data_IF_953221581042
#
_entry.id   IF_953221581042
#
_cell.length_a   1.000
_cell.length_b   1.000
_cell.length_c   1.000
_cell.angle_alpha   90.00
_cell.angle_beta   90.00
_cell.angle_gamma   90.00
#
_symmetry.space_group_name_H-M   'P 1'
#
loop_
_entity.id
_entity.type
_entity.pdbx_description
1 polymer ?
#
# COMPACT_ATOMS: atom_id res chain seq x y z
N UNK A 1 9.49 7.40 -3.77
CA UNK A 1 9.71 7.09 -2.67
C UNK A 1 9.57 5.62 -2.39
N UNK A 2 10.86 5.13 -1.36
CA UNK A 2 11.05 3.48 -1.42
C UNK A 2 10.36 3.88 0.46
N UNK A 3 9.15 2.70 0.26
CA UNK A 3 8.77 2.22 1.89
C UNK A 3 9.65 2.24 2.77
N UNK A 4 10.51 2.87 3.84
CA UNK A 4 11.17 3.09 4.24
C UNK A 4 12.59 3.92 4.46
N UNK A 5 12.43 5.10 3.16
CA UNK A 5 13.78 5.44 3.13
C UNK A 5 12.81 7.28 3.69
N UNK A 6 14.16 8.09 4.06
CA UNK A 6 13.40 9.46 4.17
C UNK A 6 13.46 10.19 2.64
N UNK A 7 12.27 10.83 2.20
CA UNK A 7 11.92 11.33 1.43
C UNK A 7 13.25 11.96 1.05
N UNK A 8 13.87 11.84 -0.16
CA UNK A 8 15.13 12.87 -0.95
C UNK A 8 14.52 13.82 -1.26
N UNK A 9 13.62 13.91 -2.22
CA UNK A 9 12.86 14.93 -3.14
C UNK A 9 11.69 15.35 -2.73
N UNK A 10 11.35 16.55 -2.62
CA UNK A 10 10.00 17.29 -2.40
C UNK A 10 8.98 17.15 -3.99
N UNK A 11 8.15 16.49 -3.51
CA UNK A 11 7.01 16.24 -4.77
C UNK A 11 6.28 17.10 -4.70
N UNK A 12 5.81 17.82 -5.87
CA UNK A 12 4.81 18.56 -5.68
C UNK A 12 3.47 17.79 -6.05
N UNK A 13 2.46 17.93 -5.27
CA UNK A 13 1.09 17.36 -4.61
C UNK A 13 0.06 18.05 -5.43
N UNK A 14 0.28 19.46 -5.74
CA UNK A 14 -0.78 20.22 -6.14
C UNK A 14 -1.62 19.02 -7.38
N UNK A 15 -3.13 19.07 -7.47
CA UNK A 15 -3.77 18.66 -8.46
C UNK A 15 -4.34 19.26 -9.42
N UNK A 16 -3.51 18.88 -10.31
CA UNK A 16 -4.19 19.54 -11.92
C UNK A 16 -5.38 19.02 -12.27
N UNK A 17 -6.35 19.34 -13.23
CA UNK A 17 -7.59 19.17 -13.40
C UNK A 17 -6.65 17.63 -15.12
N UNK A 18 -6.98 16.55 -14.90
CA UNK A 18 -6.68 15.37 -15.49
C UNK A 18 -7.32 15.37 -16.52
N UNK A 19 -6.65 15.38 -17.88
CA UNK A 19 -7.05 14.75 -19.32
C UNK A 19 -7.26 13.19 -18.70
N UNK A 20 -8.49 12.84 -19.64
CA UNK A 20 -9.29 11.60 -20.17
C UNK A 20 -8.09 10.55 -20.54
N UNK A 21 -7.07 10.68 -20.93
CA UNK A 21 -6.17 10.01 -21.68
C UNK A 21 -5.72 8.94 -20.87
N UNK A 22 -5.41 8.62 -19.94
CA UNK A 22 -4.62 7.77 -19.20
C UNK A 22 -5.01 6.45 -18.71
N UNK A 23 -5.67 5.93 -18.93
CA UNK A 23 -6.82 4.79 -18.62
C UNK A 23 -6.18 3.44 -18.42
N UNK A 24 -5.00 3.39 -19.56
CA UNK A 24 -4.03 2.00 -19.61
C UNK A 24 -3.13 1.97 -18.79
N UNK A 25 -1.92 3.30 -18.26
CA UNK A 25 -1.22 3.24 -17.88
C UNK A 25 -1.42 2.97 -15.91
N UNK A 26 -2.90 3.31 -15.21
CA UNK A 26 -3.01 3.34 -13.68
C UNK A 26 -3.62 1.80 -13.97
N UNK A 27 -4.03 1.34 -14.85
CA UNK A 27 -4.50 -0.63 -14.78
C UNK A 27 -3.34 -0.96 -15.06
N UNK A 28 -2.20 -0.69 -15.73
CA UNK A 28 -1.09 -1.57 -15.75
C UNK A 28 -0.30 -1.74 -14.47
N UNK A 29 -0.38 -0.61 -13.67
CA UNK A 29 0.28 -0.04 -12.27
C UNK A 29 -0.05 -0.36 -11.16
N UNK A 30 -2.05 -0.73 -11.14
CA UNK A 30 -2.88 -0.94 -10.32
C UNK A 30 -3.23 -0.14 -9.31
N UNK A 31 -2.45 1.09 -9.96
CA UNK A 31 -2.07 2.47 -8.97
C UNK A 31 -3.06 3.35 -9.52
N UNK A 32 -3.74 4.04 -8.96
CA UNK A 32 -4.92 5.38 -9.25
C UNK A 32 -3.78 6.94 -8.41
N UNK A 33 -3.99 7.52 -9.81
CA UNK A 33 -3.20 8.73 -9.41
C UNK A 33 -2.92 9.31 -8.19
N UNK A 34 -4.32 9.70 -7.41
CA UNK A 34 -4.99 10.15 -6.29
C UNK A 34 -4.15 9.44 -4.72
N UNK A 35 -4.39 8.17 -5.18
CA UNK A 35 -3.75 7.51 -4.25
C UNK A 35 -2.15 7.33 -4.30
N UNK A 36 -1.72 7.71 -5.20
CA UNK A 36 -0.08 8.49 -5.35
C UNK A 36 0.47 9.42 -4.52
N UNK A 37 -0.78 10.25 -5.16
CA UNK A 37 -0.45 11.91 -4.65
C UNK A 37 -0.66 11.80 -2.94
N UNK A 38 -1.20 10.92 -2.20
CA UNK A 38 -1.74 10.85 -0.71
C UNK A 38 -0.67 9.70 -0.07
N UNK A 39 -0.40 8.94 -0.84
CA UNK A 39 1.28 8.01 -0.25
C UNK A 39 2.34 8.99 0.18
N UNK A 40 2.65 10.14 -1.24
CA UNK A 40 3.44 11.39 -1.09
C UNK A 40 2.90 12.23 0.06
N UNK A 41 1.86 12.97 -0.08
CA UNK A 41 1.28 13.11 1.21
C UNK A 41 2.04 12.70 2.87
N UNK A 42 1.47 11.53 3.27
CA UNK A 42 1.86 10.66 4.27
C UNK A 42 3.64 10.85 3.96
N UNK A 43 3.46 10.45 3.37
CA UNK A 43 5.57 10.28 3.23
C UNK A 43 6.23 11.99 4.00
N UNK A 44 5.72 12.89 3.28
CA UNK A 44 5.72 13.96 3.48
C UNK A 44 5.74 14.53 4.97
N UNK A 45 4.77 13.99 5.69
CA UNK A 45 3.97 14.16 7.26
C UNK A 45 5.23 13.44 7.79
N UNK A 46 5.41 12.40 7.73
CA UNK A 46 6.57 11.29 8.41
C UNK A 46 7.43 11.90 8.38
N UNK A 47 8.46 12.78 7.11
CA UNK A 47 9.49 13.51 7.16
C UNK A 47 9.38 14.57 7.97
N UNK A 48 8.12 15.04 8.71
CA UNK A 48 8.57 16.54 9.16
C UNK A 48 8.46 17.32 8.19
N UNK A 49 8.43 17.37 6.76
CA UNK A 49 8.22 18.05 5.91
C UNK A 49 7.55 19.79 6.59
N UNK A 50 8.18 20.58 6.25
CA UNK A 50 7.28 22.18 6.44
C UNK A 50 6.49 22.10 5.70
N UNK A 51 6.10 21.65 4.58
CA UNK A 51 4.80 22.08 3.30
C UNK A 51 4.14 20.97 3.35
N UNK A 52 4.13 19.93 4.80
CA UNK A 52 3.52 18.55 4.47
C UNK A 52 1.64 18.98 4.71
N UNK A 53 0.83 18.52 4.66
CA UNK A 53 -0.28 18.28 4.61
C UNK A 53 -0.58 18.01 6.04
N UNK A 54 -1.61 18.41 6.69
CA UNK A 54 -1.55 17.77 8.44
C UNK A 54 -2.31 16.43 7.80
N UNK A 55 -1.81 15.92 8.88
CA UNK A 55 -1.96 14.24 8.49
C UNK A 55 -3.67 13.86 8.90
N UNK A 56 -4.31 14.69 9.82
CA UNK A 56 -5.50 14.96 9.90
C UNK A 56 -6.64 15.02 8.82
N UNK A 57 -6.31 16.04 8.09
CA UNK A 57 -6.86 16.56 6.38
C UNK A 57 -6.75 15.35 5.85
N UNK A 58 -5.19 14.63 5.81
CA UNK A 58 -5.41 13.42 5.10
C UNK A 58 -6.24 12.13 4.96
N UNK A 59 -5.99 11.85 6.64
CA UNK A 59 -6.95 11.15 7.44
C UNK A 59 -8.91 11.35 6.76
N UNK A 60 -9.26 12.36 6.93
CA UNK A 60 -10.48 12.79 6.42
C UNK A 60 -10.28 12.70 4.96
N UNK A 61 -10.01 13.60 4.31
CA UNK A 61 -10.25 12.54 2.83
C UNK A 61 -9.62 11.15 2.78
N UNK A 62 -9.07 9.86 3.27
CA UNK A 62 -9.04 9.33 2.94
C UNK A 62 -10.63 8.45 3.57
N UNK A 63 -11.01 8.78 4.69
CA UNK A 63 -12.40 8.46 5.21
C UNK A 63 -13.61 8.95 4.80
N UNK A 64 -13.62 9.81 4.00
CA UNK A 64 -14.75 10.43 2.98
C UNK A 64 -14.44 10.17 1.69
N UNK A 65 -13.51 9.61 0.84
CA UNK A 65 -13.02 9.38 -0.06
C UNK A 65 -14.62 8.54 -0.94
N UNK A 66 -14.60 8.73 -1.84
CA UNK A 66 -15.59 8.15 -2.30
C UNK A 66 -15.43 7.38 -3.92
N UNK A 67 -15.92 6.14 -4.35
CA UNK A 67 -15.63 5.61 -5.57
C UNK A 67 -16.17 6.64 -6.44
N UNK A 68 -15.44 7.45 -7.69
CA UNK A 68 -16.09 7.79 -8.66
C UNK A 68 -16.68 7.08 -9.77
N UNK A 69 -17.84 6.93 -9.62
CA UNK A 69 -18.34 6.07 -11.07
C UNK A 69 -18.11 6.83 -12.20
N UNK A 70 -17.74 6.46 -13.75
CA UNK A 70 -18.07 7.09 -14.62
C UNK A 70 -16.41 7.35 -15.22
N UNK A 71 -15.77 7.79 -14.07
CA UNK A 71 -14.41 7.79 -14.92
C UNK A 71 -13.58 7.28 -16.13
N UNK A 72 -14.04 5.93 -16.00
CA UNK A 72 -13.17 4.85 -16.28
C UNK A 72 -14.06 4.00 -17.61
N UNK A 73 -14.46 3.59 -18.61
CA UNK A 73 -14.90 2.84 -19.22
C UNK A 73 -14.16 1.46 -19.36
N UNK A 74 -14.91 0.24 -18.80
CA UNK A 74 -14.17 -0.24 -19.14
C UNK A 74 -14.79 -1.58 -19.71
N UNK A 75 -13.93 -2.63 -20.82
CA UNK A 75 -14.81 -3.31 -21.83
C UNK A 75 -15.63 -4.23 -20.99
N UNK A 76 -15.55 -4.58 -19.74
CA UNK A 76 -15.91 -6.15 -19.09
C UNK A 76 -16.50 -5.74 -18.11
N UNK A 77 -17.76 -5.95 -17.23
CA UNK A 77 -18.23 -5.48 -15.97
C UNK A 77 -17.53 -6.08 -14.85
N UNK A 78 -16.68 -7.03 -14.95
CA UNK A 78 -15.53 -7.48 -13.96
C UNK A 78 -14.22 -6.68 -13.75
N UNK A 79 -14.02 -5.66 -14.87
CA UNK A 79 -12.92 -4.94 -14.69
C UNK A 79 -12.95 -3.43 -14.07
N UNK A 80 -14.26 -3.31 -14.19
CA UNK A 80 -15.22 -2.27 -12.87
C UNK A 80 -15.13 -2.57 -11.67
N UNK A 81 -15.60 -4.02 -11.42
CA UNK A 81 -14.84 -4.27 -9.94
C UNK A 81 -14.06 -4.66 -9.42
N UNK A 82 -12.90 -5.46 -10.36
CA UNK A 82 -11.51 -5.16 -9.98
C UNK A 82 -10.87 -3.68 -9.69
N UNK A 83 -11.80 -2.82 -10.28
CA UNK A 83 -11.20 -1.46 -9.97
C UNK A 83 -11.28 -0.59 -9.14
N UNK A 84 -12.83 -1.33 -8.55
CA UNK A 84 -13.46 -0.55 -7.18
C UNK A 84 -12.44 -1.10 -6.10
N UNK A 85 -12.33 -2.61 -6.64
CA UNK A 85 -11.28 -3.06 -5.36
C UNK A 85 -10.29 -2.68 -5.07
N UNK A 86 -9.09 -2.02 -6.43
CA UNK A 86 -8.39 -1.98 -6.25
C UNK A 86 -8.00 -0.19 -5.69
N UNK A 87 -8.96 0.80 -5.91
CA UNK A 87 -8.90 1.96 -5.11
C UNK A 87 -9.62 2.02 -3.72
N UNK A 88 -10.55 0.49 -2.98
CA UNK A 88 -10.96 0.59 -1.82
C UNK A 88 -9.52 0.14 -1.35
N UNK A 89 -8.83 -1.26 -1.67
CA UNK A 89 -7.58 -1.57 -1.15
C UNK A 89 -6.47 -0.45 -0.84
N UNK A 90 -6.66 0.28 -1.82
CA UNK A 90 -5.71 1.43 -1.56
C UNK A 90 -5.53 2.52 -0.01
N UNK A 91 -6.99 3.16 -0.06
CA UNK A 91 -7.94 3.55 0.64
C UNK A 91 -7.41 2.92 2.04
N UNK A 92 -7.79 1.55 2.02
CA UNK A 92 -7.35 0.79 3.44
C UNK A 92 -5.79 0.93 3.65
N UNK A 93 -5.21 0.24 2.92
CA UNK A 93 -3.45 0.15 2.92
C UNK A 93 -3.30 1.49 3.50
N UNK A 94 -3.46 2.78 2.79
CA UNK A 94 -3.08 4.24 3.23
C UNK A 94 -3.34 4.59 4.61
N UNK A 95 -4.84 4.61 5.09
CA UNK A 95 -5.32 4.58 6.31
C UNK A 95 -4.29 3.37 7.70
N UNK A 96 -3.86 2.46 7.53
CA UNK A 96 -3.57 1.48 8.28
C UNK A 96 -2.07 2.29 8.10
N UNK A 97 -0.97 2.65 6.61
CA UNK A 97 0.09 3.44 6.88
C UNK A 97 -0.11 4.58 7.69
N UNK A 98 -0.69 5.64 7.47
CA UNK A 98 -1.24 6.83 8.15
C UNK A 98 -0.99 6.46 9.70
N UNK A 99 -1.68 5.88 10.29
CA UNK A 99 -2.11 5.51 11.59
C UNK A 99 -0.45 4.35 11.96
N UNK A 100 0.14 3.93 11.59
CA UNK A 100 1.55 3.20 11.92
C UNK A 100 2.53 4.15 11.43
N UNK A 101 2.67 4.83 10.67
CA UNK A 101 3.98 5.41 10.20
C UNK A 101 3.81 7.21 10.99
N UNK A 102 2.86 7.82 10.77
CA UNK A 102 2.61 9.12 10.92
C UNK A 102 2.28 9.21 12.31
N UNK A 103 0.93 8.38 12.96
CA UNK A 103 0.43 8.44 14.37
C UNK A 103 1.14 8.04 15.21
N UNK A 104 2.48 7.30 14.81
CA UNK A 104 3.21 5.93 16.18
C UNK A 104 2.37 5.10 16.46
N UNK A 105 1.36 4.52 15.88
CA UNK A 105 0.31 3.71 16.40
C UNK A 105 0.70 2.09 15.97
N UNK A 106 0.36 1.68 17.59
CA UNK A 106 1.11 0.29 17.23
C UNK A 106 0.38 -0.76 16.27
N UNK A 107 0.53 -1.77 15.44
CA UNK A 107 0.30 -2.67 14.37
C UNK A 107 -1.31 -3.57 15.50
N UNK A 108 -1.21 -3.63 16.32
CA UNK A 108 -2.48 -4.32 17.56
C UNK A 108 -3.57 -3.15 17.33
N UNK A 109 -3.49 -2.21 17.27
CA UNK A 109 -4.50 -1.30 17.09
C UNK A 109 -5.83 -1.84 16.47
N UNK A 110 -6.97 -1.59 16.82
CA UNK A 110 -7.77 -2.28 16.51
C UNK A 110 -8.52 -1.69 15.28
N UNK A 111 -8.53 -0.29 14.59
CA UNK A 111 -8.59 0.17 13.23
C UNK A 111 -7.38 0.10 13.01
N UNK A 112 -6.46 -0.51 12.80
CA UNK A 112 -5.49 -1.22 11.84
C UNK A 112 -5.38 -2.02 11.80
N UNK A 113 -5.86 -3.14 12.67
CA UNK A 113 -6.24 -4.52 12.31
C UNK A 113 -7.60 -4.55 11.15
N UNK A 114 -8.72 -3.89 11.66
CA UNK A 114 -9.94 -3.69 11.01
C UNK A 114 -9.49 -3.31 9.58
N UNK A 115 -9.13 -2.60 9.18
CA UNK A 115 -8.17 -1.81 8.04
C UNK A 115 -7.84 -3.33 7.15
N UNK A 116 -6.59 -3.66 7.78
CA UNK A 116 -5.90 -4.47 6.84
C UNK A 116 -6.63 -5.93 6.77
N UNK A 117 -7.46 -6.22 7.74
CA UNK A 117 -8.73 -7.58 7.56
C UNK A 117 -9.75 -7.41 6.22
N UNK A 118 -9.95 -6.00 6.21
CA UNK A 118 -11.04 -5.50 4.84
C UNK A 118 -10.25 -5.44 3.84
N UNK A 119 -9.05 -4.92 3.68
CA UNK A 119 -8.37 -5.08 1.96
C UNK A 119 -7.90 -6.57 2.05
N UNK A 120 -7.17 -6.92 2.77
CA UNK A 120 -7.23 -8.60 2.27
C UNK A 120 -8.36 -9.04 1.85
N UNK A 121 -9.92 -9.01 2.55
CA UNK A 121 -11.11 -9.49 1.56
C UNK A 121 -11.39 -8.80 0.46
N UNK A 122 -11.03 -7.36 0.53
CA UNK A 122 -11.67 -6.80 -0.89
C UNK A 122 -10.52 -7.05 -2.05
N UNK A 123 -9.16 -7.58 -1.59
CA UNK A 123 -8.23 -7.93 -2.73
C UNK A 123 -8.65 -9.37 -3.26
N UNK A 124 -9.04 -10.48 -2.02
CA UNK A 124 -9.62 -11.45 -2.02
C UNK A 124 -10.88 -11.98 -2.92
N UNK A 125 -11.48 -10.63 -3.11
CA UNK A 125 -12.81 -11.09 -4.18
C UNK A 125 -12.09 -11.24 -5.35
N UNK A 126 -11.26 -10.23 -5.96
CA UNK A 126 -10.64 -10.09 -7.43
C UNK A 126 -9.61 -11.48 -7.42
N UNK A 127 -8.89 -11.89 -6.88
CA UNK A 127 -8.02 -12.90 -7.15
C UNK A 127 -8.76 -14.06 -7.25
N UNK A 128 -9.74 -14.34 -6.90
CA UNK A 128 -10.35 -15.93 -7.15
C UNK A 128 -11.51 -16.06 -8.41
N UNK A 129 -11.00 -14.65 -9.74
CA UNK A 129 -11.20 -14.28 -10.72
C UNK A 129 -10.55 -14.64 -11.66
N UNK A 130 -9.19 -14.93 -11.82
CA UNK A 130 -7.72 -15.24 -12.39
C UNK A 130 -8.20 -15.85 -13.50
N UNK A 131 -9.13 -16.02 -14.15
CA UNK A 131 -9.13 -17.03 -15.50
C UNK A 131 -9.03 -16.10 -16.73
N UNK A 132 -8.67 -14.76 -17.36
CA UNK A 132 -9.15 -13.64 -17.93
C UNK A 132 -7.58 -13.70 -18.07
N UNK A 133 -6.27 -13.65 -17.85
CA UNK A 133 -4.74 -13.35 -18.15
C UNK A 133 -4.22 -11.80 -17.88
N UNK A 134 -4.87 -11.02 -17.86
CA UNK A 134 -4.45 -9.49 -17.36
C UNK A 134 -4.47 -9.72 -15.73
N UNK A 135 -3.56 -9.89 -14.90
CA UNK A 135 -3.22 -9.60 -13.34
C UNK A 135 -3.47 -8.06 -12.63
N UNK A 136 -3.99 -8.14 -11.93
CA UNK A 136 -4.31 -6.89 -11.20
C UNK A 136 -2.97 -6.55 -10.26
N UNK A 137 -1.99 -5.93 -10.16
CA UNK A 137 -1.28 -5.33 -9.28
C UNK A 137 -1.85 -5.25 -7.44
N UNK A 138 -1.52 -5.59 -6.81
CA UNK A 138 -1.65 -5.38 -5.34
C UNK A 138 -0.42 -5.06 -4.55
N UNK A 139 0.99 -4.97 -4.81
CA UNK A 139 2.16 -4.92 -4.40
C UNK A 139 2.15 -3.81 -2.94
N UNK A 140 1.39 -2.74 -3.33
CA UNK A 140 2.12 -1.63 -2.23
C UNK A 140 1.26 -2.42 -0.91
N UNK A 141 -0.31 -2.38 -1.56
CA UNK A 141 -1.52 -3.43 -0.32
C UNK A 141 -0.44 -4.33 0.48
N UNK A 142 0.01 -5.20 -0.11
CA UNK A 142 0.49 -6.74 0.43
C UNK A 142 1.43 -6.26 1.24
N UNK A 143 2.22 -5.07 1.06
CA UNK A 143 3.27 -4.90 1.42
C UNK A 143 3.30 -4.01 3.16
N UNK A 144 2.10 -3.39 2.71
CA UNK A 144 1.86 -2.90 4.03
C UNK A 144 0.93 -3.42 5.20
N UNK A 145 0.12 -4.65 4.25
CA UNK A 145 -0.60 -5.83 5.32
C UNK A 145 0.43 -6.36 5.72
N UNK A 146 1.14 -7.05 5.28
CA UNK A 146 2.49 -7.68 5.52
C UNK A 146 3.59 -6.83 7.33
N UNK A 147 3.55 -6.06 6.82
CA UNK A 147 4.40 -4.81 7.57
C UNK A 147 3.18 -4.84 9.13
N UNK A 148 1.50 -4.78 9.14
CA UNK A 148 0.82 -4.88 10.02
C UNK A 148 0.36 -6.26 10.19
N UNK A 149 0.99 -7.21 9.72
CA UNK A 149 0.40 -8.87 10.00
C UNK A 149 1.05 -9.32 11.52
N UNK A 150 -0.27 -9.95 11.84
CA UNK A 150 -0.36 -10.48 13.54
C UNK A 150 -0.34 -12.09 13.32
N UNK A 151 -0.94 -12.22 12.17
CA UNK A 151 -1.69 -14.17 12.09
C UNK A 151 -0.53 -14.70 11.16
N UNK A 152 -0.19 -15.74 11.35
CA UNK A 152 0.86 -16.77 10.73
C UNK A 152 -0.07 -17.09 9.02
N UNK A 153 -1.24 -17.01 9.23
CA UNK A 153 -1.99 -17.25 8.42
C UNK A 153 -1.91 -15.62 6.99
N UNK A 154 -2.00 -14.77 7.60
CA UNK A 154 -2.15 -13.39 6.38
C UNK A 154 -0.54 -13.80 6.70
N UNK A 155 0.68 -13.64 7.37
CA UNK A 155 2.12 -13.78 6.80
C UNK A 155 2.34 -14.62 5.55
N UNK A 156 1.61 -15.81 5.34
CA UNK A 156 1.48 -16.94 4.74
C UNK A 156 1.16 -16.50 3.09
N UNK A 157 -0.03 -15.84 3.47
CA UNK A 157 -0.67 -15.31 2.08
C UNK A 157 0.36 -14.28 1.76
N UNK A 158 0.77 -13.31 2.23
CA UNK A 158 1.10 -12.38 1.79
C UNK A 158 2.58 -12.69 1.47
N UNK A 159 3.28 -13.32 2.43
CA UNK A 159 4.86 -14.07 1.35
C UNK A 159 4.64 -14.17 0.26
N UNK A 160 3.40 -15.43 0.10
CA UNK A 160 3.70 -16.38 -1.42
C UNK A 160 2.81 -15.43 -1.87
N UNK A 161 2.30 -14.16 -2.20
CA UNK A 161 1.48 -13.48 -2.99
C UNK A 161 2.92 -12.31 -3.66
N UNK A 162 3.42 -12.17 -2.36
CA UNK A 162 4.99 -11.00 -2.90
C UNK A 162 5.82 -12.02 -3.47
N UNK A 163 6.06 -13.36 -3.31
CA UNK A 163 7.36 -13.99 -3.98
C UNK A 163 6.32 -14.53 -5.60
N UNK A 164 5.12 -14.69 -5.72
CA UNK A 164 4.90 -14.93 -6.74
C UNK A 164 4.66 -13.94 -7.87
N UNK A 165 4.54 -12.64 -7.71
CA UNK A 165 4.40 -10.90 -8.02
C UNK A 165 5.56 -10.80 -9.16
N UNK A 166 6.16 -11.81 -9.63
CA UNK A 166 7.18 -11.74 -10.72
C UNK A 166 7.05 -10.49 -11.64
N UNK A 167 6.15 -10.37 -12.44
CA UNK A 167 6.08 -9.05 -13.60
C UNK A 167 5.52 -7.22 -13.28
N UNK A 168 5.05 -7.74 -11.82
CA UNK A 168 4.49 -6.36 -11.31
C UNK A 168 5.73 -5.07 -10.85
N UNK A 169 6.42 -4.64 -11.83
CA UNK A 169 7.71 -3.37 -10.93
C UNK A 169 6.76 -1.91 -10.64
N UNK A 170 6.60 -1.83 -9.44
CA UNK A 170 6.56 -0.82 -8.45
C UNK A 170 7.87 0.24 -8.67
N UNK A 171 7.68 1.33 -9.29
CA UNK A 171 8.88 2.15 -9.87
C UNK A 171 9.76 1.40 -10.31
N UNK A 172 10.36 0.75 -9.58
CA UNK A 172 12.03 -0.17 -9.80
C UNK A 172 11.73 -1.30 -9.38
N UNK A 173 11.04 -1.59 -8.27
CA UNK A 173 11.47 -2.73 -7.19
C UNK A 173 10.11 -4.01 -7.16
N UNK A 174 10.80 -5.01 -7.05
CA UNK A 174 10.08 -6.49 -6.98
C UNK A 174 8.94 -6.63 -6.22
N UNK A 175 8.20 -7.18 -5.94
CA UNK A 175 7.18 -7.50 -4.64
C UNK A 175 8.27 -8.86 -4.21
N UNK A 176 9.00 -9.38 -4.77
CA UNK A 176 10.27 -10.21 -4.34
C UNK A 176 11.46 -9.89 -3.20
N UNK A 177 11.50 -8.59 -3.43
CA UNK A 177 12.19 -7.64 -3.18
C UNK A 177 12.14 -7.22 -1.44
N UNK A 178 10.50 -7.50 -1.07
CA UNK A 178 10.55 -7.10 0.09
C UNK A 178 9.99 -8.54 1.20
N UNK A 179 10.15 -9.63 0.39
CA UNK A 179 10.05 -10.88 1.07
C UNK A 179 11.36 -11.31 2.11
N UNK A 180 12.21 -10.56 1.99
CA UNK A 180 13.40 -11.05 3.10
C UNK A 180 13.29 -10.10 4.14
N UNK A 181 12.53 -8.65 3.68
CA UNK A 181 12.67 -7.73 4.58
C UNK A 181 11.31 -8.01 5.73
N UNK A 182 10.25 -8.61 5.03
CA UNK A 182 9.30 -9.10 6.09
C UNK A 182 9.64 -10.49 6.70
N UNK A 183 10.40 -11.25 6.19
CA UNK A 183 10.79 -12.15 6.96
C UNK A 183 11.28 -11.80 8.13
N UNK A 184 12.62 -10.74 8.27
CA UNK A 184 13.57 -10.32 8.74
C UNK A 184 12.72 -9.86 10.38
N UNK A 185 11.64 -8.80 10.02
CA UNK A 185 10.62 -8.59 10.97
C UNK A 185 9.51 -9.28 11.53
N UNK A 186 9.67 -10.53 10.87
CA UNK A 186 8.29 -11.78 11.67
C UNK A 186 9.07 -12.60 12.16
N UNK A 187 10.42 -12.79 11.85
CA UNK A 187 11.09 -13.84 12.57
C UNK A 187 12.08 -12.97 13.94
N UNK A 188 11.62 -11.47 13.71
CA UNK A 188 12.30 -10.83 14.98
C UNK A 188 11.62 -9.82 15.56
N UNK A 189 11.27 -8.21 15.68
CA UNK A 189 10.65 -7.65 16.40
C UNK A 189 8.90 -8.13 16.46
N UNK A 190 8.31 -9.04 15.26
CA UNK A 190 6.88 -9.10 15.32
C UNK A 190 6.61 -10.96 15.56
N UNK A 191 8.09 -11.45 16.13
CA UNK A 191 8.11 -12.62 16.63
C UNK A 191 6.58 -13.52 17.47
N UNK A 192 6.15 -14.53 16.98
CA UNK A 192 4.96 -14.65 17.48
C UNK A 192 3.68 -13.93 17.58
N UNK A 193 3.54 -12.67 16.28
CA UNK A 193 2.61 -12.17 16.50
C UNK A 193 2.65 -11.10 17.41
N UNK A 194 3.77 -10.87 17.65
CA UNK A 194 3.83 -9.28 18.96
C UNK A 194 3.59 -8.13 18.23
N UNK A 195 3.06 -7.27 17.90
CA UNK A 195 2.62 -5.88 17.70
C UNK A 195 4.24 -5.55 17.50
N UNK A 196 4.27 -4.55 16.85
CA UNK A 196 5.50 -3.66 15.85
C UNK A 196 4.74 -1.82 15.71
N UNK A 197 5.73 -1.55 15.37
CA UNK A 197 5.54 -0.30 15.13
C UNK A 197 6.56 0.22 14.22
N UNK A 198 6.26 1.69 13.68
CA UNK A 198 6.90 2.18 12.32
C UNK A 198 8.59 1.62 12.42
N UNK A 199 9.32 1.71 13.18
CA UNK A 199 10.67 2.12 13.77
C UNK A 199 11.11 0.63 13.46
N UNK A 200 10.52 -0.53 13.59
CA UNK A 200 10.67 -1.83 13.93
C UNK A 200 11.15 -2.04 12.17
N UNK A 201 9.69 -1.90 11.90
CA UNK A 201 10.16 -2.28 10.10
C UNK A 201 11.18 -1.70 9.25
N UNK A 202 11.25 -0.32 9.76
CA UNK A 202 12.76 0.72 9.00
C UNK A 202 14.24 -0.33 9.69
N UNK A 203 13.89 -0.82 10.83
CA UNK A 203 15.30 -1.62 11.41
C UNK A 203 15.08 -2.88 10.73
N UNK A 204 14.50 -3.80 10.11
CA UNK A 204 14.27 -4.69 9.13
C UNK A 204 14.77 -4.38 7.97
N UNK A 205 14.13 -3.32 7.37
CA UNK A 205 14.30 -2.82 6.09
C UNK A 205 15.88 -2.08 5.81
N UNK A 206 16.60 -1.89 6.59
CA UNK A 206 18.04 -1.47 6.73
C UNK A 206 18.48 -2.49 6.95
N UNK A 207 18.26 -3.87 7.54
CA UNK A 207 19.30 -4.87 7.79
C UNK A 207 19.23 -5.37 6.41
N UNK A 208 18.15 -5.68 5.49
CA UNK A 208 17.77 -6.62 4.43
C UNK A 208 17.78 -5.77 3.21
N UNK A 209 17.70 -4.57 2.80
CA UNK A 209 17.50 -4.00 1.71
C UNK A 209 18.69 -2.51 2.47
N UNK A 210 19.56 -2.81 2.67
CA UNK A 210 21.03 -1.34 2.84
C UNK A 210 20.80 -0.63 1.17
N UNK A 211 20.76 0.81 1.60
CA UNK A 211 21.24 1.47 0.38
C UNK A 211 22.73 2.17 0.66
N UNK A 212 23.37 1.69 -0.28
CA UNK A 212 24.85 2.20 -0.11
C UNK A 212 24.70 3.69 -0.27
N UNK A 213 24.96 4.60 0.33
CA UNK A 213 24.89 6.12 0.42
C UNK A 213 26.40 6.58 -0.67
#
# INVERSE_FOLDING_TARGET
MSLGLPQQLEYDTTIYPWSSGSSSHQWAHGSPAEFQLVLADINACRGGSPNARDWKDIEHWLLTWQSRSGQHVFTESWMTVAWYAVQESWRLALLAYLYLAVCDTSSDDPQIQLFIKQMLQVVGTVKKRKSSGAEVSFLVQYLIAGICARSEAHRRLIRSTLANNTETRFWIMRGSDFVPVLDHLWHGAAAYGRPIKWSDYIHSREAMLPVSV
#
